data_IF_685985986811
#
_entry.id   IF_685985986811
#
_cell.length_a   1.000
_cell.length_b   1.000
_cell.length_c   1.000
_cell.angle_alpha   90.00
_cell.angle_beta   90.00
_cell.angle_gamma   90.00
#
_symmetry.space_group_name_H-M   'P 1'
#
loop_
_entity.id
_entity.type
_entity.pdbx_description
1 polymer ?
#
# COMPACT_ATOMS: atom_id res chain seq x y z
N UNK A 1 11.03 5.54 12.27
CA UNK A 1 10.86 4.83 12.62
C UNK A 1 10.63 4.00 14.26
N UNK A 2 9.80 3.96 14.80
CA UNK A 2 8.79 3.95 15.85
C UNK A 2 8.80 2.20 16.13
N UNK A 3 8.41 1.27 15.32
CA UNK A 3 8.05 0.33 14.91
C UNK A 3 9.24 -1.11 15.17
N UNK A 4 10.66 -0.47 15.18
CA UNK A 4 11.55 -0.93 14.91
C UNK A 4 11.86 -0.98 17.18
N UNK A 5 11.71 -0.13 16.95
CA UNK A 5 11.77 0.33 18.71
C UNK A 5 10.51 -0.12 19.84
N UNK A 6 9.63 -0.72 19.00
CA UNK A 6 8.41 -1.21 19.96
C UNK A 6 8.72 -2.84 20.74
N UNK A 7 8.55 -2.46 21.76
CA UNK A 7 8.54 -3.90 22.47
C UNK A 7 6.96 -4.41 22.90
N UNK A 8 6.40 -3.37 23.03
CA UNK A 8 5.19 -3.43 23.33
C UNK A 8 3.84 -2.83 23.15
N UNK A 9 2.74 -3.06 22.27
CA UNK A 9 1.67 -1.94 22.53
C UNK A 9 0.23 -2.05 23.45
N UNK A 10 -0.68 -1.30 23.62
CA UNK A 10 -1.61 -1.52 23.88
C UNK A 10 -3.11 -0.82 23.08
N UNK A 11 -3.88 -1.57 22.92
CA UNK A 11 -5.26 -1.31 22.06
C UNK A 11 -6.08 -0.58 23.18
N UNK A 12 -6.75 0.83 22.77
CA UNK A 12 -7.54 0.99 23.56
C UNK A 12 -9.24 0.78 22.49
N UNK A 13 -9.89 -0.01 23.42
CA UNK A 13 -10.88 -0.15 22.67
C UNK A 13 -12.33 0.50 22.63
N UNK A 14 -12.02 2.03 23.92
CA UNK A 14 -12.72 2.74 23.41
C UNK A 14 -12.69 4.35 23.09
N UNK A 15 -11.27 4.16 22.29
CA UNK A 15 -10.92 5.24 21.61
C UNK A 15 -11.99 5.97 20.47
N UNK A 16 -12.57 6.97 21.19
CA UNK A 16 -13.57 7.77 20.28
C UNK A 16 -12.92 8.72 19.70
N UNK A 17 -12.34 8.37 18.56
CA UNK A 17 -11.58 9.37 17.43
C UNK A 17 -12.82 9.25 16.43
N UNK A 18 -13.22 10.68 16.16
CA UNK A 18 -14.14 10.45 15.12
C UNK A 18 -12.97 11.63 13.83
N UNK A 19 -12.39 10.73 12.69
CA UNK A 19 -12.46 10.98 11.80
C UNK A 19 -13.55 11.48 10.61
N UNK A 20 -13.14 12.75 10.64
CA UNK A 20 -14.34 13.56 9.71
C UNK A 20 -13.78 13.11 8.35
N UNK A 21 -15.09 12.21 7.78
CA UNK A 21 -14.83 11.96 6.27
C UNK A 21 -15.00 12.78 5.24
N UNK A 22 -14.87 12.94 4.13
CA UNK A 22 -15.41 13.59 3.40
C UNK A 22 -15.20 15.43 2.87
N UNK A 23 -14.76 15.68 4.03
CA UNK A 23 -14.69 16.96 3.31
C UNK A 23 -13.90 18.09 1.77
N UNK A 24 -15.35 18.70 1.51
CA UNK A 24 -14.51 19.45 0.10
C UNK A 24 -13.34 20.16 0.08
N UNK A 25 -12.07 19.87 -0.38
CA UNK A 25 -10.86 19.74 -0.37
C UNK A 25 -9.75 18.86 0.89
N UNK A 26 -10.30 17.59 1.41
CA UNK A 26 -9.70 17.22 1.81
C UNK A 26 -8.28 16.57 1.06
N UNK A 27 -7.35 16.29 1.53
CA UNK A 27 -6.01 16.36 0.84
C UNK A 27 -5.69 14.50 0.62
N UNK A 28 -7.28 13.47 1.42
CA UNK A 28 -7.01 12.73 1.37
C UNK A 28 -8.22 11.88 -0.29
N UNK A 29 -8.87 13.23 -0.64
CA UNK A 29 -9.63 12.93 -2.01
C UNK A 29 -9.34 12.51 -2.78
N UNK A 30 -7.60 13.36 -3.17
CA UNK A 30 -6.84 13.13 -4.35
C UNK A 30 -5.71 12.85 -4.20
N UNK A 31 -4.89 11.56 -4.76
CA UNK A 31 -3.95 10.94 -4.89
C UNK A 31 -3.06 11.39 -5.57
N UNK A 32 -1.99 12.76 -5.07
CA UNK A 32 -1.53 13.23 -6.19
C UNK A 32 -0.37 12.01 -6.03
N UNK A 33 0.58 12.26 -7.52
CA UNK A 33 1.56 12.03 -8.00
C UNK A 33 3.27 11.46 -7.00
N UNK A 34 2.61 12.87 -5.98
CA UNK A 34 3.85 12.72 -4.49
C UNK A 34 3.32 12.01 -3.43
N UNK A 35 2.25 11.24 -3.31
CA UNK A 35 1.87 10.44 -2.26
C UNK A 35 2.50 9.20 -3.06
N UNK A 36 2.00 9.09 -3.73
CA UNK A 36 2.50 7.70 -4.21
C UNK A 36 4.03 7.19 -4.40
N UNK A 37 4.92 8.77 -5.03
CA UNK A 37 6.44 8.16 -4.50
C UNK A 37 6.69 8.23 -3.02
N UNK A 38 6.16 9.13 -2.30
CA UNK A 38 6.17 9.11 -1.22
C UNK A 38 6.06 7.81 -0.20
N UNK A 39 4.89 7.25 -0.52
CA UNK A 39 5.17 6.00 0.06
C UNK A 39 5.72 5.21 -0.76
N UNK A 40 6.42 4.69 -2.16
CA UNK A 40 7.31 4.09 -2.59
C UNK A 40 8.82 4.41 -1.95
N UNK A 41 8.84 5.36 -1.50
CA UNK A 41 10.28 5.93 -0.83
C UNK A 41 10.30 5.16 0.27
N UNK A 42 9.68 5.31 0.95
CA UNK A 42 8.85 5.17 2.74
C UNK A 42 9.15 2.84 2.17
N UNK A 43 8.69 2.55 1.75
CA UNK A 43 9.13 1.41 1.91
C UNK A 43 10.42 0.75 0.97
N UNK A 44 11.31 1.45 0.06
CA UNK A 44 12.29 1.13 0.06
C UNK A 44 13.58 1.77 1.18
N UNK A 45 13.10 2.67 1.85
CA UNK A 45 13.78 3.16 3.36
C UNK A 45 13.84 1.81 4.62
N UNK A 46 12.25 1.28 4.36
CA UNK A 46 12.12 0.62 5.24
C UNK A 46 13.02 -0.96 4.96
N UNK A 47 12.41 -1.13 3.70
CA UNK A 47 13.24 -2.60 3.29
C UNK A 47 14.94 -2.50 3.29
N UNK A 48 15.77 -1.23 3.39
CA UNK A 48 17.50 -0.96 3.32
C UNK A 48 17.52 -1.35 4.81
N UNK A 49 16.62 -1.27 5.42
CA UNK A 49 16.56 -1.20 6.88
C UNK A 49 16.81 -2.83 8.20
N UNK A 50 15.67 -3.55 7.09
CA UNK A 50 14.82 -4.48 7.81
C UNK A 50 15.78 -5.73 8.34
N UNK A 51 17.75 -6.12 7.78
CA UNK A 51 18.02 -7.00 7.43
C UNK A 51 18.45 -7.43 8.99
N UNK A 52 18.69 -5.62 9.47
CA UNK A 52 19.30 -6.44 11.18
C UNK A 52 18.50 -6.50 12.23
N UNK A 53 17.26 -6.57 11.60
CA UNK A 53 15.98 -7.18 12.71
C UNK A 53 16.12 -9.01 12.94
N UNK A 54 15.59 -9.21 13.79
CA UNK A 54 15.26 -10.58 14.06
C UNK A 54 14.19 -10.83 12.59
N UNK A 55 14.33 -12.54 12.19
CA UNK A 55 13.93 -12.73 11.18
C UNK A 55 12.07 -12.68 11.38
N UNK A 56 11.29 -12.96 12.33
CA UNK A 56 9.70 -13.01 12.67
C UNK A 56 9.60 -11.58 12.21
N UNK A 57 10.47 -10.18 12.71
CA UNK A 57 9.85 -8.48 12.56
C UNK A 57 10.66 -8.42 11.19
N UNK A 58 11.43 -9.47 10.71
CA UNK A 58 11.11 -8.48 9.05
C UNK A 58 10.22 -9.41 8.23
N UNK A 59 10.02 -10.82 8.51
CA UNK A 59 8.26 -11.35 7.98
C UNK A 59 7.32 -10.68 8.10
N UNK A 60 6.96 -9.81 9.19
CA UNK A 60 5.89 -8.69 9.83
C UNK A 60 6.02 -7.74 8.88
N UNK A 61 7.64 -6.99 8.70
CA UNK A 61 7.33 -6.06 8.11
C UNK A 61 7.11 -5.87 6.89
N UNK A 62 8.18 -7.16 6.11
CA UNK A 62 7.86 -7.40 4.62
C UNK A 62 5.86 -7.63 4.34
N UNK A 63 5.20 -8.24 4.95
CA UNK A 63 3.96 -7.88 5.32
C UNK A 63 3.10 -6.78 5.29
N UNK A 64 3.53 -5.87 5.96
CA UNK A 64 3.08 -4.78 6.34
C UNK A 64 3.08 -3.56 4.93
N UNK A 65 4.87 -4.05 4.21
CA UNK A 65 5.17 -2.94 2.97
C UNK A 65 4.47 -3.38 1.84
N UNK A 66 3.97 -4.98 2.19
CA UNK A 66 2.98 -5.45 0.35
C UNK A 66 1.90 -4.54 1.13
N UNK A 67 0.93 -4.42 1.88
CA UNK A 67 0.05 -3.87 2.51
C UNK A 67 -0.14 -2.28 1.65
N UNK A 68 1.13 -1.77 2.28
CA UNK A 68 1.17 -0.52 1.43
C UNK A 68 1.62 -0.56 0.05
N UNK A 69 2.49 -1.45 -0.45
CA UNK A 69 2.16 -1.42 -2.00
C UNK A 69 1.29 -1.68 -2.84
N UNK A 70 0.25 -2.69 -2.13
CA UNK A 70 -0.89 -2.50 -2.89
C UNK A 70 -1.87 -1.73 -3.06
N UNK A 71 -2.05 -1.03 -1.59
CA UNK A 71 -2.92 0.19 -1.37
C UNK A 71 -2.41 1.32 -2.55
N UNK A 72 -1.52 1.38 -2.98
CA UNK A 72 -1.06 2.32 -4.17
C UNK A 72 -1.50 1.42 -5.59
N UNK A 73 -1.26 0.38 -5.39
CA UNK A 73 -1.94 -0.23 -6.82
C UNK A 73 -2.58 0.91 -7.89
N UNK A 74 -4.00 1.06 -7.03
CA UNK A 74 -4.77 1.47 -8.18
C UNK A 74 -4.86 3.10 -8.90
N UNK A 75 -3.60 3.81 -8.19
CA UNK A 75 -3.47 5.35 -8.72
C UNK A 75 -2.54 5.27 -9.39
N UNK A 76 -1.86 4.10 -9.10
CA UNK A 76 0.02 4.17 -9.85
C UNK A 76 -0.33 4.48 -11.10
N UNK A 77 -1.28 4.11 -11.97
CA UNK A 77 -2.03 3.78 -13.47
C UNK A 77 -1.62 5.57 -14.08
N UNK A 78 -2.35 6.35 -13.36
CA UNK A 78 -2.50 7.21 -13.69
C UNK A 78 -1.11 8.25 -13.95
N UNK A 79 0.12 7.72 -13.04
CA UNK A 79 1.53 8.14 -13.25
C UNK A 79 2.15 6.89 -13.80
N UNK A 80 1.95 6.48 -14.63
CA UNK A 80 2.91 5.12 -15.76
C UNK A 80 3.33 5.58 -16.43
N UNK A 81 3.77 6.99 -16.90
CA UNK A 81 4.68 7.70 -17.56
C UNK A 81 5.85 8.25 -16.51
N UNK A 82 5.51 8.10 -15.11
CA UNK A 82 6.93 8.56 -14.30
C UNK A 82 7.88 7.16 -13.39
N UNK A 83 9.20 7.64 -14.02
CA UNK A 83 10.35 6.71 -14.60
C UNK A 83 10.59 6.22 -13.37
N UNK A 84 10.72 6.95 -12.11
CA UNK A 84 11.01 6.68 -10.68
C UNK A 84 9.67 5.68 -10.34
N UNK A 85 8.49 5.70 -10.46
CA UNK A 85 7.13 5.28 -10.05
C UNK A 85 7.02 3.63 -10.87
N UNK A 86 8.02 4.04 -12.08
CA UNK A 86 7.96 2.28 -12.95
C UNK A 86 9.21 1.77 -11.98
N UNK A 87 10.01 2.33 -11.72
CA UNK A 87 11.27 1.44 -11.37
C UNK A 87 11.01 0.66 -10.13
N UNK A 88 10.30 1.67 -8.87
CA UNK A 88 9.67 0.89 -7.78
C UNK A 88 8.55 0.02 -7.81
N UNK A 89 7.85 0.20 -8.64
CA UNK A 89 6.90 -0.70 -8.73
C UNK A 89 7.46 -2.02 -9.35
N UNK A 90 8.22 -2.56 -9.72
CA UNK A 90 9.27 -3.36 -10.35
C UNK A 90 9.84 -3.87 -9.48
N UNK A 91 10.39 -3.32 -8.66
CA UNK A 91 11.57 -3.62 -7.43
C UNK A 91 10.89 -4.44 -6.66
N UNK A 92 9.51 -3.66 -5.90
CA UNK A 92 8.37 -4.22 -5.11
C UNK A 92 7.74 -5.07 -5.64
N UNK A 93 8.05 -5.36 -6.79
CA UNK A 93 6.66 -6.58 -7.25
C UNK A 93 6.78 -8.26 -6.59
N UNK A 94 8.07 -8.15 -5.89
CA UNK A 94 8.20 -9.05 -5.29
C UNK A 94 7.51 -9.31 -3.93
N UNK A 95 7.25 -8.23 -3.32
CA UNK A 95 6.22 -8.28 -2.25
C UNK A 95 5.11 -8.72 -2.42
N UNK A 96 4.52 -8.67 -3.29
CA UNK A 96 3.42 -9.88 -3.47
C UNK A 96 3.48 -10.87 -3.22
N UNK A 97 4.04 -11.73 -3.02
CA UNK A 97 4.35 -13.32 -2.57
C UNK A 97 4.15 -13.11 -1.43
N UNK A 98 3.98 -11.83 -0.43
CA UNK A 98 3.08 -11.87 1.52
C UNK A 98 2.12 -11.64 0.96
N UNK A 99 1.04 -11.58 -0.15
CA UNK A 99 -0.26 -11.51 -0.19
C UNK A 99 -1.50 -12.05 0.23
N UNK A 100 -1.04 -13.91 0.50
CA UNK A 100 -1.58 -14.79 1.57
C UNK A 100 -1.28 -14.51 2.92
N UNK A 101 -0.50 -13.93 3.47
CA UNK A 101 -0.07 -13.57 4.78
C UNK A 101 -0.88 -12.57 5.34
N UNK A 102 -1.63 -11.62 4.28
CA UNK A 102 -2.35 -10.44 4.67
C UNK A 102 -4.30 -10.67 5.22
N UNK A 103 -4.12 -10.79 6.55
CA UNK A 103 -5.73 -11.05 7.22
C UNK A 103 -6.92 -10.35 6.61
N UNK A 104 -6.53 -8.87 5.72
CA UNK A 104 -7.52 -8.11 5.64
C UNK A 104 -7.84 -8.82 3.82
N UNK A 105 -9.24 -9.28 3.85
CA UNK A 105 -9.41 -10.27 2.57
C UNK A 105 -9.51 -9.00 0.81
N UNK A 106 -9.58 -7.73 1.21
CA UNK A 106 -9.25 -6.76 0.04
C UNK A 106 -8.01 -6.63 -0.46
N UNK A 107 -7.18 -6.60 0.35
CA UNK A 107 -5.65 -6.73 0.24
C UNK A 107 -5.23 -7.94 -0.57
N UNK A 108 -5.65 -8.72 0.38
CA UNK A 108 -5.13 -10.27 0.45
C UNK A 108 -5.50 -10.84 -1.07
N UNK A 109 -6.74 -10.51 -1.50
CA UNK A 109 -7.56 -10.82 -2.76
C UNK A 109 -6.81 -9.88 -4.47
N UNK A 110 -6.45 -8.39 -3.92
CA UNK A 110 -5.64 -7.47 -4.69
C UNK A 110 -4.57 -7.62 -4.94
N UNK A 111 -3.59 -8.38 -3.75
CA UNK A 111 -1.98 -8.86 -4.06
C UNK A 111 -2.27 -9.40 -4.67
N UNK A 112 -3.19 -10.77 -4.82
CA UNK A 112 -3.18 -12.32 -5.43
C UNK A 112 -3.23 -12.16 -6.64
N UNK A 113 -3.91 -11.19 -7.43
CA UNK A 113 -5.04 -10.76 -8.57
C UNK A 113 -3.58 -10.21 -9.29
N UNK A 114 -2.87 -9.12 -8.40
CA UNK A 114 -1.86 -8.36 -9.11
C UNK A 114 -0.73 -9.68 -9.57
N UNK A 115 -0.81 -10.54 -8.75
CA UNK A 115 0.72 -11.08 -8.80
C UNK A 115 0.51 -12.64 -10.15
N UNK A 116 -1.10 -12.39 -10.13
CA UNK A 116 -0.96 -13.67 -11.34
C UNK A 116 -1.42 -12.48 -12.80
N UNK A 117 -1.58 -11.22 -12.59
CA UNK A 117 -1.53 -11.17 -14.18
C UNK A 117 -0.37 -9.52 -14.60
N UNK A 118 0.14 -9.68 -13.66
CA UNK A 118 1.07 -8.57 -13.16
C UNK A 118 0.89 -7.14 -12.71
N UNK A 119 1.77 -6.39 -12.15
CA UNK A 119 1.82 -5.02 -11.67
C UNK A 119 0.63 -4.15 -12.29
N UNK A 120 1.43 -4.20 -14.15
CA UNK A 120 0.88 -3.13 -14.72
C UNK A 120 -0.62 -3.19 -15.19
N UNK A 121 -1.11 -4.18 -15.57
CA UNK A 121 -2.05 -4.94 -16.12
C UNK A 121 -3.22 -4.82 -14.61
N UNK A 122 -2.08 -5.15 -13.48
CA UNK A 122 -3.50 -4.71 -12.23
C UNK A 122 -3.78 -3.60 -11.68
N UNK A 123 -2.97 -2.61 -12.02
CA UNK A 123 -3.00 -0.99 -11.75
C UNK A 123 -3.98 -0.53 -12.82
N UNK A 124 -4.10 -1.02 -13.70
CA UNK A 124 -5.26 -0.23 -14.94
C UNK A 124 -6.57 -1.04 -14.50
N UNK A 125 -6.33 -1.91 -14.50
CA UNK A 125 -7.61 -2.63 -13.51
C UNK A 125 -8.12 -2.10 -12.43
N UNK A 126 -7.46 -2.06 -11.71
CA UNK A 126 -8.02 -1.38 -10.37
C UNK A 126 -8.46 0.28 -10.10
N UNK A 127 -7.75 0.46 -11.21
CA UNK A 127 -7.94 2.34 -11.49
C UNK A 127 -9.22 2.40 -12.38
N UNK A 128 -9.64 1.63 -12.88
CA UNK A 128 -11.03 1.28 -13.41
C UNK A 128 -12.47 1.19 -13.14
N UNK A 129 -11.90 -0.45 -11.88
CA UNK A 129 -12.94 -0.63 -11.16
C UNK A 129 -13.06 0.50 -9.88
N UNK A 130 -11.84 1.14 -9.27
CA UNK A 130 -12.30 2.61 -8.42
C UNK A 130 -13.42 3.64 -9.20
N UNK A 131 -12.69 4.04 -10.65
CA UNK A 131 -13.67 5.12 -10.86
C UNK A 131 -15.08 4.48 -11.07
N UNK A 132 -14.93 3.59 -11.58
CA UNK A 132 -16.96 3.19 -11.52
C UNK A 132 -17.46 2.89 -10.12
N UNK A 133 -16.55 2.46 -9.34
CA UNK A 133 -17.12 2.37 -7.85
C UNK A 133 -17.08 3.79 -7.61
N UNK A 134 -16.70 4.89 -7.47
CA UNK A 134 -16.96 6.16 -7.28
C UNK A 134 -18.34 6.80 -8.00
N UNK A 135 -18.63 6.06 -9.13
CA UNK A 135 -19.55 6.81 -10.28
C UNK A 135 -20.97 5.98 -9.88
N UNK A 136 -20.94 4.85 -8.86
CA UNK A 136 -22.45 4.19 -8.29
C UNK A 136 -22.34 4.89 -6.99
N UNK A 137 -21.40 5.71 -6.33
CA UNK A 137 -21.93 6.29 -5.06
C UNK A 137 -22.35 7.95 -4.67
N UNK A 138 -22.27 8.42 -5.87
CA UNK A 138 -22.41 9.84 -6.28
C UNK A 138 -24.11 9.40 -7.25
#
# INVERSE_FOLDING_TARGET
>A
NLLKLMTSYAVFDNAQYMYRQNRAGSITNVVKEKNVLDILKSISIGLDNIEKLPFEKQEALKVYFAISYISILPFVHLYKNNFDIKNYLKNFEYLLQYSRQIENKTFKYTGLVAKGIGVEKAAALFNKLLGLYKKLKD
#
